data_IF_408393381310
#
_entry.id   IF_408393381310
#
_cell.length_a   1.000
_cell.length_b   1.000
_cell.length_c   1.000
_cell.angle_alpha   90.00
_cell.angle_beta   90.00
_cell.angle_gamma   90.00
#
_symmetry.space_group_name_H-M   'P 1'
#
loop_
_entity.id
_entity.type
_entity.pdbx_description
1 polymer ?
#
# COMPACT_ATOMS: atom_id res chain seq x y z
N UNK A 1 15.03 -59.89 -22.60
CA UNK A 1 14.46 -58.64 -23.15
C UNK A 1 13.86 -57.66 -22.28
N UNK A 2 13.11 -58.01 -20.61
CA UNK A 2 12.70 -57.31 -20.05
C UNK A 2 14.55 -55.93 -19.10
N UNK A 3 15.04 -56.96 -19.07
CA UNK A 3 16.40 -55.80 -18.26
C UNK A 3 17.29 -55.27 -19.64
N UNK A 4 16.82 -55.59 -20.96
CA UNK A 4 17.41 -54.34 -21.92
C UNK A 4 15.98 -53.04 -22.03
N UNK A 5 14.92 -53.36 -21.38
CA UNK A 5 14.02 -51.99 -21.37
C UNK A 5 14.12 -51.48 -19.74
N UNK A 6 14.27 -52.07 -18.73
CA UNK A 6 14.65 -51.02 -17.72
C UNK A 6 15.81 -50.18 -17.59
N UNK A 7 17.19 -51.25 -18.20
CA UNK A 7 18.08 -50.03 -18.52
C UNK A 7 17.73 -48.95 -19.41
N UNK A 8 16.77 -48.90 -20.56
CA UNK A 8 16.70 -47.85 -21.41
C UNK A 8 15.70 -46.87 -20.99
N UNK A 9 14.84 -47.60 -20.06
CA UNK A 9 13.43 -47.07 -19.34
C UNK A 9 14.31 -45.43 -17.93
N UNK A 10 15.62 -46.01 -17.45
CA UNK A 10 16.32 -45.50 -16.77
C UNK A 10 17.49 -44.51 -17.11
N UNK A 11 17.72 -44.94 -18.44
CA UNK A 11 18.59 -43.93 -19.24
C UNK A 11 17.80 -42.85 -19.75
N UNK A 12 16.48 -42.81 -20.37
CA UNK A 12 15.26 -42.41 -20.68
C UNK A 12 15.21 -41.25 -19.72
N UNK A 13 14.71 -41.62 -18.53
CA UNK A 13 14.38 -40.83 -16.85
C UNK A 13 15.76 -40.39 -16.85
N UNK A 14 17.24 -40.32 -17.20
CA UNK A 14 17.91 -39.80 -16.67
C UNK A 14 18.72 -38.81 -17.52
N UNK A 15 17.87 -38.69 -18.75
CA UNK A 15 17.85 -37.93 -19.69
C UNK A 15 17.16 -36.98 -19.68
N UNK A 16 15.99 -37.26 -19.75
CA UNK A 16 14.57 -36.03 -19.09
C UNK A 16 15.28 -35.16 -18.06
N UNK A 17 15.36 -35.67 -17.03
CA UNK A 17 16.17 -34.91 -15.83
C UNK A 17 16.90 -34.14 -15.88
N UNK A 18 18.18 -34.77 -17.38
CA UNK A 18 19.34 -33.83 -17.13
C UNK A 18 18.97 -32.40 -18.43
N UNK A 19 17.83 -32.61 -19.40
CA UNK A 19 17.33 -31.53 -19.95
C UNK A 19 16.19 -30.76 -19.76
N UNK A 20 16.04 -30.83 -18.62
CA UNK A 20 14.89 -30.44 -17.81
C UNK A 20 16.04 -28.25 -17.73
N UNK A 21 15.83 -27.27 -18.47
CA UNK A 21 16.23 -26.60 -18.32
C UNK A 21 15.96 -26.02 -17.29
N UNK A 22 16.74 -25.88 -16.30
CA UNK A 22 17.08 -25.24 -15.20
C UNK A 22 15.69 -23.81 -15.29
N UNK A 23 14.79 -23.90 -15.12
CA UNK A 23 13.94 -22.80 -15.03
C UNK A 23 14.86 -21.43 -14.28
N UNK A 24 14.92 -20.56 -15.10
CA UNK A 24 16.10 -19.44 -14.30
C UNK A 24 14.89 -19.32 -13.31
N UNK A 25 15.06 -19.32 -11.93
CA UNK A 25 14.46 -18.72 -10.86
C UNK A 25 15.41 -17.69 -11.10
N UNK A 26 14.89 -16.61 -12.22
CA UNK A 26 15.02 -15.35 -11.92
C UNK A 26 14.50 -15.16 -10.57
N UNK A 27 15.66 -14.86 -9.67
CA UNK A 27 15.91 -14.91 -8.38
C UNK A 27 14.48 -13.61 -8.36
N UNK A 28 13.24 -14.30 -7.95
CA UNK A 28 12.42 -13.02 -8.29
C UNK A 28 12.98 -12.34 -6.78
N UNK A 29 13.63 -11.60 -6.98
CA UNK A 29 14.12 -10.56 -6.08
C UNK A 29 13.00 -10.41 -4.82
N UNK A 30 13.14 -10.78 -3.60
CA UNK A 30 11.86 -10.38 -2.42
C UNK A 30 10.74 -9.59 -2.54
N UNK A 31 9.75 -9.40 -4.01
CA UNK A 31 8.94 -8.61 -3.94
C UNK A 31 9.62 -7.53 -3.06
N UNK A 32 10.30 -6.22 -4.13
CA UNK A 32 11.12 -5.01 -2.72
C UNK A 32 9.99 -4.68 -2.05
N UNK A 33 9.75 -4.81 -0.75
CA UNK A 33 9.10 -3.65 -0.23
C UNK A 33 9.00 -2.33 -0.11
N UNK A 34 10.18 -1.74 -0.99
CA UNK A 34 10.23 -0.91 -0.65
C UNK A 34 9.71 0.04 -1.83
N UNK A 35 8.19 0.30 -1.52
CA UNK A 35 7.33 1.25 -2.69
C UNK A 35 7.88 2.42 -2.37
N UNK A 36 8.69 2.54 -1.23
CA UNK A 36 9.26 3.89 -1.00
C UNK A 36 10.12 4.72 -2.35
N UNK A 37 11.45 3.50 -2.94
CA UNK A 37 11.93 4.22 -3.87
C UNK A 37 11.13 4.33 -4.96
N UNK A 38 10.13 3.40 -4.80
CA UNK A 38 9.07 3.02 -6.54
C UNK A 38 7.90 5.00 -6.44
N UNK A 39 7.91 5.20 -5.35
CA UNK A 39 7.41 6.31 -5.43
C UNK A 39 8.36 7.61 -5.44
N UNK A 40 9.65 7.67 -5.29
CA UNK A 40 10.63 8.44 -6.01
C UNK A 40 10.79 8.43 -7.38
N UNK A 41 10.65 6.87 -8.19
CA UNK A 41 10.80 7.06 -9.58
C UNK A 41 10.09 7.85 -9.88
N UNK A 42 8.09 7.51 -9.34
CA UNK A 42 7.27 8.32 -9.80
C UNK A 42 7.25 9.45 -9.89
N UNK A 43 7.52 10.33 -8.58
CA UNK A 43 7.85 11.87 -8.68
C UNK A 43 9.23 12.07 -9.72
N UNK A 44 10.19 11.57 -10.00
CA UNK A 44 11.19 11.71 -10.91
C UNK A 44 10.13 11.92 -12.27
N UNK A 45 9.72 10.75 -12.60
CA UNK A 45 8.85 10.65 -13.86
C UNK A 45 8.02 11.80 -14.25
N UNK A 46 7.28 12.53 -12.84
CA UNK A 46 6.34 13.10 -13.45
C UNK A 46 7.33 14.68 -13.53
N UNK A 47 8.39 14.90 -12.85
CA UNK A 47 8.84 16.16 -13.11
C UNK A 47 9.98 16.08 -14.68
N UNK A 48 10.06 14.82 -15.22
CA UNK A 48 10.48 14.77 -16.37
C UNK A 48 9.29 14.89 -17.82
N UNK A 49 7.71 14.82 -17.14
CA UNK A 49 6.92 14.87 -17.98
C UNK A 49 6.22 13.22 -18.46
N UNK A 50 7.17 12.27 -17.74
CA UNK A 50 7.05 11.31 -18.33
C UNK A 50 5.57 10.00 -17.88
N UNK A 51 4.56 10.93 -18.16
CA UNK A 51 3.01 10.46 -17.20
C UNK A 51 3.43 9.01 -17.50
N UNK A 52 3.02 7.98 -18.55
CA UNK A 52 3.28 6.82 -18.38
C UNK A 52 4.42 6.04 -17.79
N UNK A 53 5.36 6.56 -17.85
CA UNK A 53 6.69 5.92 -16.66
C UNK A 53 5.93 6.52 -15.27
N UNK A 54 5.60 7.42 -14.88
CA UNK A 54 5.02 7.72 -13.27
C UNK A 54 4.23 6.71 -12.79
N UNK A 55 2.66 6.50 -14.02
CA UNK A 55 1.82 5.71 -13.88
C UNK A 55 2.15 3.93 -13.36
N UNK A 56 3.04 3.67 -14.60
CA UNK A 56 3.69 2.20 -14.15
C UNK A 56 4.42 2.39 -12.84
N UNK A 57 5.45 3.74 -12.10
CA UNK A 57 5.70 3.54 -10.74
C UNK A 57 5.06 3.42 -9.85
N UNK A 58 3.47 3.86 -9.91
CA UNK A 58 3.11 3.73 -9.06
C UNK A 58 2.36 2.91 -8.69
N UNK A 59 1.79 1.99 -9.60
CA UNK A 59 1.61 0.53 -9.53
C UNK A 59 2.43 0.04 -9.31
N UNK A 60 3.29 -0.35 -9.14
CA UNK A 60 4.66 -0.84 -9.00
C UNK A 60 4.53 -0.79 -6.74
N UNK A 61 4.78 1.01 -7.04
CA UNK A 61 4.86 1.26 -5.64
C UNK A 61 3.27 0.51 -4.87
N UNK A 62 2.38 0.88 -5.57
CA UNK A 62 1.04 0.28 -5.05
C UNK A 62 1.22 -1.16 -4.63
N UNK A 63 1.71 -1.99 -5.30
CA UNK A 63 1.45 -3.47 -5.19
C UNK A 63 2.55 -3.59 -4.27
N UNK A 64 4.04 -3.22 -4.04
CA UNK A 64 4.81 -3.38 -3.07
C UNK A 64 4.83 -3.00 -1.74
N UNK A 65 3.74 -1.62 -1.29
CA UNK A 65 2.91 -1.54 -0.42
C UNK A 65 1.82 -2.45 -0.07
N UNK A 66 1.05 -3.07 -0.57
CA UNK A 66 0.32 -4.07 -0.46
C UNK A 66 1.10 -5.41 -0.29
N UNK A 67 2.28 -5.69 -0.48
CA UNK A 67 2.51 -6.91 0.09
C UNK A 67 3.27 -6.63 1.59
N UNK A 68 3.97 -5.34 1.92
CA UNK A 68 4.23 -4.67 2.66
C UNK A 68 3.18 -5.05 4.23
N UNK A 69 2.00 -5.38 3.87
CA UNK A 69 1.00 -5.23 4.74
C UNK A 69 1.07 -4.49 6.01
N UNK A 70 1.49 -3.61 6.24
CA UNK A 70 1.60 -2.49 6.95
C UNK A 70 0.45 -1.33 6.21
N UNK A 71 -0.05 -0.11 7.26
CA UNK A 71 -1.22 1.06 6.57
C UNK A 71 0.50 2.16 6.22
N UNK A 72 1.67 2.24 6.70
CA UNK A 72 2.59 3.65 6.24
C UNK A 72 2.04 3.43 4.69
N UNK A 73 2.59 2.27 3.88
CA UNK A 73 2.60 2.32 2.45
C UNK A 73 1.64 2.47 2.13
N UNK A 74 0.20 2.31 2.33
CA UNK A 74 -0.62 2.60 1.76
C UNK A 74 -0.89 4.06 1.96
N UNK A 75 -0.76 4.55 3.11
CA UNK A 75 -1.18 6.12 3.28
C UNK A 75 0.07 6.91 2.38
N UNK A 76 1.12 6.49 2.08
CA UNK A 76 2.08 7.16 0.78
C UNK A 76 1.44 6.81 -0.57
N UNK A 77 1.20 5.93 -0.64
CA UNK A 77 0.73 5.46 -2.33
C UNK A 77 -0.89 6.25 -2.43
N UNK A 78 -1.56 6.22 -1.42
CA UNK A 78 -2.60 6.76 -1.77
C UNK A 78 -2.42 8.28 -1.89
N UNK A 79 -1.27 9.24 -1.15
CA UNK A 79 -0.90 10.33 -1.32
C UNK A 79 -0.26 10.70 -2.83
N UNK A 80 0.19 9.75 -3.17
CA UNK A 80 0.81 9.74 -4.11
C UNK A 80 -0.14 9.60 -5.63
N UNK A 81 -1.35 8.70 -5.52
CA UNK A 81 -2.32 9.13 -6.76
C UNK A 81 -3.17 9.97 -6.53
N UNK A 82 -2.56 10.97 -5.59
CA UNK A 82 -3.27 12.03 -6.15
C UNK A 82 -2.25 13.28 -6.32
N UNK A 83 -1.08 12.76 -6.21
CA UNK A 83 -0.34 13.79 -7.17
C UNK A 83 -0.24 13.15 -8.29
N UNK A 84 -0.33 11.78 -8.83
CA UNK A 84 -0.06 11.74 -10.01
C UNK A 84 -1.24 12.24 -10.68
N UNK A 85 -2.81 12.19 -9.99
CA UNK A 85 -3.67 12.52 -10.79
C UNK A 85 -3.90 14.34 -11.31
N UNK A 86 -2.99 14.85 -10.15
CA UNK A 86 -2.55 16.25 -10.44
C UNK A 86 -1.94 16.32 -11.85
N UNK A 87 -0.76 15.59 -11.89
CA UNK A 87 0.02 15.58 -13.34
C UNK A 87 -0.85 15.05 -14.64
N UNK A 88 -1.51 14.10 -14.34
CA UNK A 88 -2.23 13.30 -15.52
C UNK A 88 -3.49 14.54 -16.16
N UNK A 89 -3.78 16.13 -15.08
CA UNK A 89 -5.02 15.83 -15.34
C UNK A 89 -6.61 15.07 -14.72
N UNK A 90 -6.55 14.16 -14.48
CA UNK A 90 -7.35 13.36 -13.88
C UNK A 90 -8.07 13.15 -12.35
N UNK A 91 -8.00 14.58 -11.83
CA UNK A 91 -8.21 14.47 -10.43
C UNK A 91 -9.29 13.29 -9.41
N UNK A 92 -10.35 13.53 -10.45
CA UNK A 92 -11.59 12.54 -9.87
C UNK A 92 -11.14 11.16 -9.30
N UNK A 93 -10.08 10.87 -10.87
CA UNK A 93 -9.77 8.95 -10.57
C UNK A 93 -8.61 8.83 -9.58
N UNK A 94 -8.25 9.73 -9.42
CA UNK A 94 -7.05 9.44 -8.56
C UNK A 94 -7.58 9.94 -7.04
N UNK A 95 -8.85 10.68 -6.43
CA UNK A 95 -9.47 10.68 -5.59
C UNK A 95 -10.49 9.57 -5.19
N UNK A 96 -10.82 8.64 -5.88
CA UNK A 96 -11.01 7.13 -6.22
C UNK A 96 -10.11 6.11 -5.86
N UNK A 97 -8.95 6.17 -6.16
CA UNK A 97 -7.67 5.60 -5.88
C UNK A 97 -7.61 5.82 -4.44
N UNK A 98 -7.22 6.77 -4.00
CA UNK A 98 -6.54 7.28 -2.83
C UNK A 98 -8.08 7.25 -1.64
N UNK A 99 -9.10 6.87 -2.16
CA UNK A 99 -10.04 6.65 -1.19
C UNK A 99 -9.67 5.05 -0.39
N UNK A 100 -10.22 4.21 -1.85
CA UNK A 100 -9.65 2.72 -1.83
C UNK A 100 -8.46 2.43 -0.43
N UNK A 101 -7.71 3.15 -1.58
CA UNK A 101 -6.36 3.00 -0.48
C UNK A 101 -6.10 3.36 0.92
N UNK A 102 -6.85 4.66 0.99
CA UNK A 102 -6.92 4.75 2.74
C UNK A 102 -7.72 3.73 3.72
N UNK A 103 -8.94 3.14 3.36
CA UNK A 103 -9.72 2.59 3.55
C UNK A 103 -8.69 1.19 3.76
N UNK A 104 -7.73 0.95 2.75
CA UNK A 104 -6.88 -0.42 3.56
C UNK A 104 -5.97 -0.22 5.05
N UNK A 105 -5.82 1.05 4.39
CA UNK A 105 -4.43 1.54 5.85
C UNK A 105 -5.63 1.88 7.01
N UNK A 106 -6.45 2.58 6.56
CA UNK A 106 -7.32 3.01 7.92
C UNK A 106 -7.44 0.82 9.08
N UNK A 107 -7.86 0.06 7.73
CA UNK A 107 -8.02 -1.66 8.54
C UNK A 107 -7.00 -2.16 8.74
N UNK A 108 -5.59 -2.06 7.95
CA UNK A 108 -4.58 -2.34 8.91
C UNK A 108 -4.05 -1.87 10.35
N UNK A 109 -4.32 -0.45 9.91
CA UNK A 109 -3.93 0.38 11.59
C UNK A 109 -4.49 -0.31 12.43
N UNK A 110 -5.85 -0.32 12.30
CA UNK A 110 -6.87 -0.98 13.04
C UNK A 110 -6.65 -1.93 13.89
N UNK A 111 -6.47 -2.72 13.04
CA UNK A 111 -6.24 -4.63 13.43
C UNK A 111 -4.59 -4.65 13.73
N UNK A 112 -3.83 -3.67 13.67
CA UNK A 112 -2.81 -3.63 14.42
C UNK A 112 -2.58 -3.05 15.61
N UNK A 113 -3.69 -1.63 15.71
CA UNK A 113 -3.85 -1.04 17.44
C UNK A 113 -3.29 0.29 17.44
N UNK A 114 -2.61 0.61 15.90
CA UNK A 114 -1.74 1.74 16.10
C UNK A 114 -2.55 2.86 15.84
N UNK A 115 -3.09 3.91 16.84
CA UNK A 115 -3.38 4.96 17.12
C UNK A 115 -2.71 6.11 15.95
N UNK A 116 -1.30 5.90 15.80
CA UNK A 116 -0.65 6.74 14.62
C UNK A 116 -1.47 6.50 13.34
N UNK A 117 -1.39 5.15 12.86
CA UNK A 117 -2.30 4.82 11.78
C UNK A 117 -3.09 4.81 11.50
N UNK A 118 -4.30 5.03 12.26
CA UNK A 118 -5.90 5.82 12.34
C UNK A 118 -6.22 7.21 12.18
N UNK A 119 -4.94 7.90 13.42
CA UNK A 119 -5.55 9.13 13.20
C UNK A 119 -4.53 9.90 11.41
N UNK A 120 -3.46 8.94 11.04
CA UNK A 120 -3.12 9.14 10.15
C UNK A 120 -3.96 8.56 8.94
N UNK A 121 -4.57 7.63 8.75
CA UNK A 121 -5.52 7.73 7.53
C UNK A 121 -6.93 8.24 8.10
N UNK A 122 -7.25 8.64 9.15
CA UNK A 122 -8.58 9.67 9.25
C UNK A 122 -7.81 11.05 8.67
N UNK A 123 -7.09 11.55 9.08
CA UNK A 123 -6.50 12.86 8.37
C UNK A 123 -6.18 12.90 6.93
N UNK A 124 -5.80 11.68 5.91
CA UNK A 124 -6.30 11.59 4.87
C UNK A 124 -7.69 11.40 4.19
N UNK A 125 -8.46 10.96 4.71
CA UNK A 125 -9.95 11.09 4.10
C UNK A 125 -10.49 12.70 4.61
N UNK A 126 -9.71 13.35 5.46
CA UNK A 126 -10.47 14.57 6.14
C UNK A 126 -10.09 16.09 4.43
N UNK A 127 -8.74 15.60 4.34
CA UNK A 127 -8.35 16.33 3.08
C UNK A 127 -9.20 15.94 1.69
N UNK A 128 -9.70 14.68 1.70
CA UNK A 128 -10.42 14.12 0.61
C UNK A 128 -11.84 14.41 1.12
N UNK A 129 -12.17 14.94 2.40
CA UNK A 129 -13.53 15.49 2.58
C UNK A 129 -14.61 14.67 2.85
N UNK A 130 -14.03 13.53 3.31
CA UNK A 130 -14.85 12.35 3.63
C UNK A 130 -15.09 12.10 5.62
N UNK A 131 -15.99 13.01 5.77
CA UNK A 131 -16.49 13.32 7.17
C UNK A 131 -16.92 12.35 7.77
N UNK A 132 -17.80 11.40 7.23
CA UNK A 132 -18.27 10.03 7.53
C UNK A 132 -16.94 9.17 8.28
N UNK A 133 -16.14 9.04 7.38
CA UNK A 133 -14.50 8.02 7.56
C UNK A 133 -13.81 8.63 8.45
N UNK A 134 -13.83 10.23 8.85
CA UNK A 134 -13.01 10.73 9.84
C UNK A 134 -13.63 10.63 10.66
N UNK A 135 -15.21 10.68 10.97
CA UNK A 135 -15.78 10.36 12.53
C UNK A 135 -15.33 9.32 13.03
N UNK A 136 -15.28 8.18 12.27
CA UNK A 136 -15.42 6.74 12.00
C UNK A 136 -13.76 6.10 12.40
N UNK A 137 -12.74 7.19 11.84
CA UNK A 137 -11.31 7.06 12.35
C UNK A 137 -11.26 7.60 14.11
N UNK A 138 -12.06 8.69 14.18
CA UNK A 138 -11.97 9.36 15.74
C UNK A 138 -12.50 8.65 16.41
N UNK A 139 -13.40 7.70 16.05
CA UNK A 139 -14.40 6.67 17.24
C UNK A 139 -13.54 5.66 17.96
N UNK A 140 -12.67 4.93 16.70
CA UNK A 140 -11.48 4.17 16.42
C UNK A 140 -10.41 4.48 17.24
N UNK A 141 -10.36 6.06 17.53
CA UNK A 141 -8.80 6.48 17.90
C UNK A 141 -9.16 6.44 19.20
N UNK A 142 -10.64 7.11 19.81
CA UNK A 142 -11.00 7.15 21.05
C UNK A 142 -10.77 5.57 21.78
N UNK A 143 -11.31 4.92 21.10
CA UNK A 143 -11.00 3.24 21.72
C UNK A 143 -9.88 3.15 21.92
N UNK A 144 -8.72 2.73 21.11
CA UNK A 144 -7.37 2.99 21.16
C UNK A 144 -6.76 3.47 22.34
N UNK A 145 -7.12 4.90 22.66
CA UNK A 145 -6.30 5.96 23.60
C UNK A 145 -7.09 5.17 24.93
N UNK A 146 -8.39 5.31 25.09
CA UNK A 146 -9.07 4.61 26.37
C UNK A 146 -8.50 3.44 26.73
N UNK A 147 -8.23 2.18 25.88
CA UNK A 147 -7.46 1.03 26.36
C UNK A 147 -5.72 1.30 26.61
N UNK A 148 -5.21 2.12 26.48
CA UNK A 148 -3.77 2.41 26.38
C UNK A 148 -3.80 3.02 27.96
N UNK A 149 -4.55 3.37 28.45
CA UNK A 149 -4.33 4.75 29.86
C UNK A 149 -3.76 5.69 29.44
N UNK A 150 -2.99 6.05 28.49
CA UNK A 150 -1.80 7.23 28.12
C UNK A 150 -2.78 8.58 28.17
N UNK A 151 -2.28 9.45 28.45
CA UNK A 151 -2.81 10.90 28.72
C UNK A 151 -2.09 11.67 27.03
N UNK A 152 -0.94 11.26 27.09
CA UNK A 152 -0.82 11.53 25.96
C UNK A 152 -1.72 11.14 24.67
N UNK A 153 -1.78 9.90 24.22
CA UNK A 153 -3.14 9.03 23.46
C UNK A 153 -4.16 9.73 23.71
N UNK A 154 -4.67 10.23 24.81
CA UNK A 154 -5.72 10.95 24.94
C UNK A 154 -5.93 12.41 24.46
N UNK A 155 -4.89 12.81 24.80
CA UNK A 155 -4.35 14.15 24.24
C UNK A 155 -4.41 14.33 22.17
N UNK A 156 -3.88 13.51 21.88
CA UNK A 156 -3.72 13.48 20.72
C UNK A 156 -5.12 13.18 20.07
N UNK A 157 -6.22 12.47 20.52
CA UNK A 157 -7.62 12.51 19.86
C UNK A 157 -8.15 13.71 20.25
N UNK A 158 -7.96 14.24 21.45
CA UNK A 158 -8.66 15.57 21.42
C UNK A 158 -8.07 16.61 20.25
N UNK A 159 -6.86 16.84 19.89
CA UNK A 159 -6.04 17.76 19.23
C UNK A 159 -6.89 16.81 17.65
N UNK A 160 -7.23 15.79 17.12
CA UNK A 160 -7.51 15.44 16.28
C UNK A 160 -9.17 15.59 15.98
N UNK A 161 -9.49 15.49 17.10
CA UNK A 161 -11.27 16.18 17.07
C UNK A 161 -11.43 17.63 16.98
N UNK A 162 -10.09 18.37 17.73
CA UNK A 162 -10.85 20.03 17.62
C UNK A 162 -10.43 20.18 16.02
N UNK A 163 -9.22 19.85 15.35
CA UNK A 163 -8.54 20.35 14.09
C UNK A 163 -9.44 19.86 12.67
N UNK A 164 -10.34 18.63 12.80
CA UNK A 164 -11.85 18.13 11.83
C UNK A 164 -13.01 18.16 12.53
N UNK A 165 -13.57 18.82 13.28
CA UNK A 165 -14.52 19.29 14.14
C UNK A 165 -14.68 20.82 14.02
N UNK A 166 -13.77 21.69 13.77
CA UNK A 166 -13.67 23.07 14.36
C UNK A 166 -13.83 23.96 12.78
N UNK A 167 -13.61 23.15 11.65
CA UNK A 167 -13.46 23.58 10.12
C UNK A 167 -14.53 23.73 9.63
N UNK A 168 -15.31 24.83 9.25
CA UNK A 168 -16.37 25.19 8.74
C UNK A 168 -16.19 24.87 7.07
N UNK A 169 -17.01 24.39 6.36
CA UNK A 169 -17.06 23.80 5.12
C UNK A 169 -17.61 24.81 4.52
N UNK A 170 -16.31 25.25 3.27
CA UNK A 170 -16.41 25.73 2.26
C UNK A 170 -16.54 24.72 0.84
#
# INVERSE_FOLDING_TARGET
MRQRLEALLLLVLLVTALLLPAIPTASAEPASTDWAARLATMDEAIGHGELAAAQVAWREAYAAAHVSRGWPGMIAVGEAALRLGRATGEPSIAERRAHRVYLTALFRARREGSLDGVLAAGDAFGRLGDRAVVQQALAVATELAARSGDDLARRRVQVFRSHWMAVPLS
#
